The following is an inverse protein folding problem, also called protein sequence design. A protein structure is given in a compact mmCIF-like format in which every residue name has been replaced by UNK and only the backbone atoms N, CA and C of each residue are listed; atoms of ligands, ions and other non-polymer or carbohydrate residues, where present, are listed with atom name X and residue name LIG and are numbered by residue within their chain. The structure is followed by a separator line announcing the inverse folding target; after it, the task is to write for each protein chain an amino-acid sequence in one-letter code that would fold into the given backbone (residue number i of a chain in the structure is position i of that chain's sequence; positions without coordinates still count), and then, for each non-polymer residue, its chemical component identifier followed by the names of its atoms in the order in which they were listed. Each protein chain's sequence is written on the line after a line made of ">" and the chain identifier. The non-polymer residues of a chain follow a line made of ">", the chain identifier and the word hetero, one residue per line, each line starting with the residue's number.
data_IF_243054012227
#
_entry.id   IF_243054012227
#
_cell.length_a   1.000
_cell.length_b   1.000
_cell.length_c   1.000
_cell.angle_alpha   90.00
_cell.angle_beta   90.00
_cell.angle_gamma   90.00
#
_symmetry.space_group_name_H-M   'P 1'
#
loop_
_entity.id
_entity.type
_entity.pdbx_description
1 polymer ?
#
# COMPACT_ATOMS: atom_id res chain seq x y z
N UNK A 1 2.16 2.95 9.53
CA UNK A 1 3.48 3.10 8.96
C UNK A 1 4.41 4.54 8.85
N UNK A 2 4.16 5.49 9.21
CA UNK A 2 5.03 6.84 9.29
C UNK A 2 5.44 6.88 10.71
N UNK A 3 5.08 6.58 11.82
CA UNK A 3 5.84 6.38 13.24
C UNK A 3 6.56 5.24 13.06
N UNK A 4 6.27 3.94 12.58
CA UNK A 4 7.24 2.46 12.15
C UNK A 4 8.26 2.94 11.68
N UNK A 5 8.48 4.12 10.69
CA UNK A 5 9.89 4.72 9.90
C UNK A 5 10.26 5.26 10.84
N UNK A 6 9.68 6.40 11.88
CA UNK A 6 10.41 7.25 12.67
C UNK A 6 11.01 6.73 13.77
N UNK A 7 10.58 5.71 14.60
CA UNK A 7 11.06 4.46 15.44
C UNK A 7 12.78 3.57 15.29
N UNK A 8 12.20 3.17 13.74
CA UNK A 8 13.24 2.65 12.61
C UNK A 8 13.31 2.70 11.92
N UNK A 9 14.24 3.84 11.28
CA UNK A 9 14.94 4.69 10.36
C UNK A 9 15.51 3.58 9.35
N UNK A 10 15.94 2.50 9.44
CA UNK A 10 16.82 1.42 8.56
C UNK A 10 15.34 0.76 7.73
N UNK A 11 14.33 1.05 7.91
CA UNK A 11 13.50 0.56 7.30
C UNK A 11 13.09 1.55 6.23
N UNK A 12 13.55 2.67 6.08
CA UNK A 12 12.94 3.51 5.10
C UNK A 12 13.93 3.33 3.78
N UNK A 13 13.08 3.66 2.51
CA UNK A 13 13.80 3.28 1.31
C UNK A 13 14.08 4.78 1.05
N UNK A 14 15.12 5.01 0.16
CA UNK A 14 16.00 5.66 0.25
C UNK A 14 15.79 6.09 -1.69
N UNK A 15 15.55 7.24 -2.42
CA UNK A 15 15.57 7.76 -3.24
C UNK A 15 16.67 7.37 -3.95
N UNK A 16 16.66 6.50 -5.12
CA UNK A 16 17.70 6.52 -5.87
C UNK A 16 18.98 4.94 -5.31
N UNK A 17 18.89 4.70 -3.98
CA UNK A 17 19.76 3.31 -3.64
C UNK A 17 18.67 2.45 -3.13
N UNK A 18 18.84 0.75 -3.22
CA UNK A 18 18.28 -0.36 -2.45
C UNK A 18 18.47 -0.04 -1.31
N UNK A 19 18.08 -0.53 -0.88
CA UNK A 19 17.78 -0.73 0.99
C UNK A 19 17.32 -1.90 1.31
N UNK A 20 18.02 -3.27 1.17
CA UNK A 20 17.23 -4.51 1.31
C UNK A 20 16.43 -4.84 2.77
N UNK A 21 16.31 -3.94 3.92
CA UNK A 21 15.41 -3.82 4.46
C UNK A 21 14.40 -3.12 4.75
N UNK A 22 14.31 -2.46 3.61
CA UNK A 22 13.50 -1.10 3.56
C UNK A 22 11.78 -1.95 3.50
N UNK A 23 11.07 -1.36 4.18
CA UNK A 23 10.07 -1.53 4.27
C UNK A 23 8.65 -1.02 3.09
N UNK A 24 7.61 -1.67 2.44
CA UNK A 24 6.90 -0.81 1.60
C UNK A 24 5.46 -1.80 1.88
N UNK A 25 4.81 -0.33 1.89
CA UNK A 25 3.38 -0.35 2.08
C UNK A 25 2.95 -0.56 0.75
N UNK A 26 2.24 -1.02 -0.13
CA UNK A 26 1.50 -1.14 -1.10
C UNK A 26 0.14 -1.40 -1.03
N UNK A 27 -0.41 0.21 -1.73
CA UNK A 27 -1.62 0.06 -1.67
C UNK A 27 -2.09 -0.75 -3.62
N UNK A 28 -2.78 -1.79 -3.11
CA UNK A 28 -3.31 -2.40 -4.31
C UNK A 28 -4.87 -1.81 -4.21
N UNK A 29 -5.16 -1.70 -5.80
CA UNK A 29 -7.04 -1.60 -5.85
C UNK A 29 -7.55 -0.63 -6.85
N UNK A 30 -8.77 -0.86 -7.10
CA UNK A 30 -9.65 -0.31 -8.25
C UNK A 30 -10.43 1.23 -8.30
N UNK A 31 -9.92 1.78 -9.32
CA UNK A 31 -10.72 3.42 -9.31
C UNK A 31 -11.65 3.08 -10.17
N UNK A 32 -12.70 3.21 -10.20
CA UNK A 32 -14.10 3.50 -11.33
C UNK A 32 -14.86 4.42 -11.79
N UNK A 33 -14.70 4.95 -10.78
CA UNK A 33 -15.08 7.43 -10.91
C UNK A 33 -14.19 8.40 -10.32
N UNK A 34 -14.67 9.34 -10.63
CA UNK A 34 -13.72 10.34 -10.12
C UNK A 34 -13.79 10.51 -8.24
N UNK A 35 -14.98 10.12 -7.94
CA UNK A 35 -14.61 10.13 -6.17
C UNK A 35 -13.32 9.07 -5.84
N UNK A 36 -13.31 7.76 -6.53
CA UNK A 36 -12.32 6.98 -6.48
C UNK A 36 -11.07 7.28 -6.99
N UNK A 37 -10.56 8.09 -7.80
CA UNK A 37 -9.36 9.17 -7.92
C UNK A 37 -9.20 10.10 -7.36
N UNK A 38 -10.06 10.63 -6.37
CA UNK A 38 -10.47 11.94 -5.46
C UNK A 38 -9.91 11.11 -4.21
N UNK A 39 -9.49 9.78 -4.19
CA UNK A 39 -9.70 9.22 -2.92
C UNK A 39 -8.25 8.75 -3.43
N UNK A 40 -7.67 8.36 -4.20
CA UNK A 40 -6.23 7.83 -4.02
C UNK A 40 -5.29 9.27 -4.16
N UNK A 41 -6.17 10.38 -4.73
CA UNK A 41 -4.98 11.36 -4.55
C UNK A 41 -4.63 12.31 -3.53
N UNK A 42 -6.03 12.10 -2.39
CA UNK A 42 -5.52 12.30 -1.03
C UNK A 42 -4.77 11.46 -0.39
N UNK A 43 -5.10 10.35 -0.58
CA UNK A 43 -3.87 8.79 0.15
C UNK A 43 -2.41 9.61 -0.51
N UNK A 44 -2.19 9.57 -1.66
CA UNK A 44 -0.88 10.27 -2.15
C UNK A 44 -0.59 11.65 -1.17
N UNK A 45 -1.12 12.63 -1.45
CA UNK A 45 -1.12 13.71 -0.60
C UNK A 45 -0.72 13.43 0.90
N UNK A 46 -1.52 12.47 1.54
CA UNK A 46 -1.31 12.19 2.73
C UNK A 46 -0.11 11.00 3.12
N UNK A 47 0.55 10.55 2.11
CA UNK A 47 1.80 10.18 2.08
C UNK A 47 2.89 10.85 2.14
N UNK A 48 2.66 11.91 1.32
CA UNK A 48 3.71 13.04 1.03
C UNK A 48 3.68 14.28 2.27
N UNK A 49 2.83 14.36 2.96
CA UNK A 49 2.27 15.35 3.84
C UNK A 49 3.08 14.49 5.20
N UNK A 50 3.03 12.86 5.24
CA UNK A 50 3.55 11.84 6.62
C UNK A 50 4.81 11.57 6.41
N UNK A 51 5.63 12.20 5.17
CA UNK A 51 6.99 12.07 4.67
C UNK A 51 7.75 10.65 4.30
N UNK A 52 6.57 9.53 3.91
CA UNK A 52 6.84 8.49 3.97
C UNK A 52 6.79 7.64 2.18
N UNK A 53 6.38 9.26 1.24
CA UNK A 53 6.45 8.82 -0.29
C UNK A 53 7.48 7.82 -0.91
N UNK A 54 8.39 7.59 -0.48
CA UNK A 54 9.15 6.85 -1.28
C UNK A 54 8.93 5.13 -0.66
N UNK A 55 8.08 5.05 0.28
CA UNK A 55 7.86 3.68 0.89
C UNK A 55 6.50 3.74 0.96
N UNK A 56 5.73 4.13 -0.24
CA UNK A 56 3.94 4.12 -0.32
C UNK A 56 4.37 4.07 -2.05
N UNK A 57 3.57 2.62 -2.19
CA UNK A 57 3.32 2.42 -3.84
C UNK A 57 1.84 2.09 -3.99
N UNK A 58 1.00 2.92 -4.93
CA UNK A 58 0.08 2.69 -5.30
C UNK A 58 -0.27 1.69 -6.86
N UNK A 59 -1.39 1.00 -6.51
CA UNK A 59 -1.05 -0.23 -7.70
C UNK A 59 -2.54 -0.10 -8.19
N UNK A 60 -3.00 0.43 -9.24
CA UNK A 60 -4.43 1.49 -9.42
C UNK A 60 -4.87 0.50 -10.66
N UNK A 61 -5.91 -0.60 -10.50
CA UNK A 61 -6.68 -1.16 -11.58
C UNK A 61 -5.68 -2.09 -12.29
N UNK A 62 -4.84 -3.07 -10.82
CA UNK A 62 -4.11 -4.01 -11.72
C UNK A 62 -5.04 -5.34 -11.86
N UNK A 63 -4.67 -5.66 -13.02
CA UNK A 63 -4.64 -7.03 -13.50
C UNK A 63 -4.79 -8.17 -12.30
N UNK A 64 -6.07 -9.08 -12.33
CA UNK A 64 -6.02 -9.85 -11.60
C UNK A 64 -4.98 -10.89 -11.37
N UNK A 65 -4.07 -11.50 -12.33
CA UNK A 65 -2.63 -11.81 -11.94
C UNK A 65 -1.75 -11.34 -11.27
N UNK A 66 -1.70 -9.77 -11.41
CA UNK A 66 -1.09 -8.93 -11.13
C UNK A 66 -1.29 -8.70 -9.40
N UNK A 67 -2.14 -8.37 -8.90
CA UNK A 67 -2.93 -8.10 -7.43
C UNK A 67 -2.53 -9.54 -7.04
N UNK A 68 -2.80 -11.05 -7.49
CA UNK A 68 -2.13 -12.26 -6.71
C UNK A 68 -0.84 -12.15 -6.41
N UNK A 69 -0.16 -11.53 -7.54
CA UNK A 69 1.45 -11.45 -7.04
C UNK A 69 2.14 -10.60 -6.36
N UNK A 70 1.28 -9.41 -6.16
CA UNK A 70 1.36 -8.59 -4.98
C UNK A 70 0.71 -9.74 -3.73
N UNK A 71 -0.23 -9.82 -3.73
CA UNK A 71 -0.75 -10.30 -2.41
C UNK A 71 0.17 -11.68 -2.08
N UNK A 72 0.53 -12.50 -2.34
CA UNK A 72 1.53 -13.63 -2.61
C UNK A 72 2.86 -13.11 -1.77
N UNK A 73 3.64 -12.45 -2.24
CA UNK A 73 4.92 -11.48 -1.75
C UNK A 73 4.68 -11.28 -0.47
N UNK A 74 3.48 -10.46 -0.20
CA UNK A 74 3.94 -9.61 0.91
C UNK A 74 3.63 -10.77 2.04
N UNK A 75 4.23 -9.89 3.21
CA UNK A 75 4.47 -10.49 4.71
C UNK A 75 3.12 -10.18 5.13
N UNK A 76 2.43 -8.91 5.38
CA UNK A 76 1.38 -8.64 6.04
C UNK A 76 0.34 -8.13 5.24
N UNK A 77 -0.99 -8.33 5.27
CA UNK A 77 -2.10 -8.13 4.51
C UNK A 77 -2.52 -7.17 5.34
N UNK A 78 -3.56 -5.87 5.15
CA UNK A 78 -3.89 -5.20 5.98
C UNK A 78 -5.20 -4.83 5.38
N UNK A 79 -6.31 -4.71 6.16
CA UNK A 79 -7.97 -4.35 5.34
C UNK A 79 -8.15 -3.48 6.20
N UNK A 80 -9.22 -2.53 5.57
CA UNK A 80 -9.42 -1.26 6.30
C UNK A 80 -11.02 -0.94 5.91
N UNK A 81 -11.51 -1.76 5.24
CA UNK A 81 -12.80 -1.21 5.20
C UNK A 81 -13.65 -1.42 6.79
N UNK A 82 -14.48 -0.53 6.87
CA UNK A 82 -15.40 -0.35 7.95
C UNK A 82 -16.42 -1.80 7.96
N UNK A 83 -16.85 -2.00 6.99
CA UNK A 83 -18.13 -2.89 7.39
C UNK A 83 -17.85 -3.93 6.59
N UNK A 84 -16.38 -4.94 6.76
CA UNK A 84 -16.38 -5.89 6.03
C UNK A 84 -17.46 -7.22 6.19
N UNK A 85 -18.32 -7.20 5.30
CA UNK A 85 -19.11 -8.49 5.09
C UNK A 85 -18.89 -9.93 5.10
N UNK A 86 -18.05 -10.22 4.24
CA UNK A 86 -17.63 -11.56 4.11
C UNK A 86 -15.89 -11.89 4.07
N UNK A 87 -14.77 -10.92 4.06
CA UNK A 87 -13.06 -11.21 4.29
C UNK A 87 -12.90 -11.67 2.83
N UNK A 88 -13.26 -11.66 1.65
CA UNK A 88 -12.69 -11.94 0.55
C UNK A 88 -11.34 -11.79 0.50
N UNK A 89 -10.83 -10.26 0.83
CA UNK A 89 -9.61 -9.89 0.78
C UNK A 89 -8.71 -10.81 1.60
N UNK A 90 -9.13 -11.56 3.08
CA UNK A 90 -8.33 -12.17 4.12
C UNK A 90 -8.49 -13.18 3.37
N UNK A 91 -8.96 -13.79 2.50
CA UNK A 91 -8.81 -15.21 1.60
C UNK A 91 -8.41 -15.26 0.62
N UNK A 92 -8.18 -13.97 0.20
CA UNK A 92 -7.10 -13.92 -0.87
C UNK A 92 -5.51 -13.74 -0.54
N UNK A 93 -5.78 -13.94 1.00
CA UNK A 93 -4.33 -13.38 1.43
C UNK A 93 -3.51 -14.59 1.87
N UNK A 94 -4.41 -15.77 2.11
CA UNK A 94 -3.82 -17.03 2.36
C UNK A 94 -3.65 -17.97 1.27
#
# INVERSE_FOLDING_TARGET
>A
MAQLLKDHPEYRQKAGSENPKAVQLVMVGSARNESDNNRIKQLREKAHELGITDNVTFVINAPFGELQAWLARSKIGIHAMLDEHFGIGVVEYM
#
